data_IF_505726696773
#
_entry.id   IF_505726696773
#
_cell.length_a   1.000
_cell.length_b   1.000
_cell.length_c   1.000
_cell.angle_alpha   90.00
_cell.angle_beta   90.00
_cell.angle_gamma   90.00
#
_symmetry.space_group_name_H-M   'P 1'
#
loop_
_entity.id
_entity.type
_entity.pdbx_description
1 polymer ?
#
# COMPACT_ATOMS: atom_id res chain seq x y z
N UNK A 1 -10.06 -40.32 15.25
CA UNK A 1 -9.29 -39.03 15.08
C UNK A 1 -9.84 -38.21 14.45
N UNK A 2 -10.64 -37.29 15.14
CA UNK A 2 -10.98 -35.95 14.28
C UNK A 2 -10.94 -34.52 15.09
N UNK A 3 -10.14 -33.50 14.12
CA UNK A 3 -9.35 -32.43 14.59
C UNK A 3 -10.07 -31.70 13.81
N UNK A 4 -11.24 -31.69 14.32
CA UNK A 4 -12.07 -30.04 14.28
C UNK A 4 -12.12 -29.23 15.47
N UNK A 5 -11.57 -28.43 16.24
CA UNK A 5 -12.25 -27.30 16.58
C UNK A 5 -10.69 -26.73 17.03
N UNK A 6 -10.57 -25.49 16.11
CA UNK A 6 -9.44 -24.49 16.01
C UNK A 6 -10.22 -23.06 15.84
N UNK A 7 -11.57 -22.94 15.60
CA UNK A 7 -12.20 -21.72 15.37
C UNK A 7 -13.26 -21.53 16.77
N UNK A 8 -13.02 -21.81 17.78
CA UNK A 8 -14.21 -21.52 18.93
C UNK A 8 -13.43 -21.02 20.09
N UNK A 9 -13.96 -19.62 20.23
CA UNK A 9 -14.09 -18.81 21.25
C UNK A 9 -12.77 -18.51 22.07
N UNK A 10 -12.27 -17.14 22.01
CA UNK A 10 -12.25 -16.46 23.33
C UNK A 10 -13.04 -15.14 23.12
N UNK A 11 -14.10 -14.92 23.16
CA UNK A 11 -14.88 -14.35 24.36
C UNK A 11 -13.80 -12.64 24.43
N UNK A 12 -15.52 -11.87 24.20
CA UNK A 12 -15.61 -10.47 25.07
C UNK A 12 -15.87 -10.73 26.12
N UNK A 13 -15.11 -9.96 27.01
CA UNK A 13 -15.69 -9.33 28.69
C UNK A 13 -14.75 -8.99 29.19
N UNK A 14 -14.79 -7.63 29.74
CA UNK A 14 -14.84 -6.39 30.21
C UNK A 14 -13.93 -6.59 31.62
N UNK A 15 -13.14 -5.77 31.85
CA UNK A 15 -12.39 -5.71 33.21
C UNK A 15 -11.31 -4.63 33.09
N UNK A 16 -11.32 -3.77 33.86
CA UNK A 16 -10.37 -2.54 34.04
C UNK A 16 -9.28 -2.36 34.69
N UNK A 17 -8.19 -1.25 33.91
CA UNK A 17 -6.65 -1.09 34.56
C UNK A 17 -5.69 -1.83 34.33
N UNK A 18 -5.42 -1.69 33.05
CA UNK A 18 -3.81 -1.36 33.19
C UNK A 18 -3.56 -0.68 31.76
N UNK A 19 -3.74 0.78 32.08
CA UNK A 19 -3.25 1.98 30.79
C UNK A 19 -2.01 1.86 30.49
N UNK A 20 -1.54 1.31 29.06
CA UNK A 20 -0.59 1.81 28.93
C UNK A 20 -0.51 2.85 28.69
N UNK A 21 0.15 4.06 28.86
CA UNK A 21 0.49 5.56 28.81
C UNK A 21 0.06 5.81 27.80
N UNK A 22 -1.17 6.40 26.79
CA UNK A 22 -1.28 7.32 25.68
C UNK A 22 0.29 7.76 25.77
N UNK A 23 1.37 6.98 25.08
CA UNK A 23 1.60 8.11 24.37
C UNK A 23 0.70 8.86 23.00
N UNK A 24 0.65 9.99 23.56
CA UNK A 24 -0.24 10.81 22.82
C UNK A 24 1.16 11.34 22.35
N UNK A 25 1.71 10.76 21.22
CA UNK A 25 1.77 11.81 19.83
C UNK A 25 0.51 12.08 19.42
N UNK A 26 0.10 12.86 19.59
CA UNK A 26 -0.59 13.70 18.58
C UNK A 26 -0.55 13.18 17.17
N UNK A 27 -1.27 12.54 16.18
CA UNK A 27 -0.78 12.86 14.61
C UNK A 27 -0.26 14.48 14.49
N UNK A 28 0.65 14.34 14.40
CA UNK A 28 1.10 15.97 13.62
C UNK A 28 0.26 16.16 12.42
N UNK A 29 -0.52 16.70 12.58
CA UNK A 29 -1.62 17.27 11.95
C UNK A 29 -0.88 17.38 10.88
N UNK A 30 -1.26 16.79 9.46
CA UNK A 30 -0.77 16.48 7.98
C UNK A 30 -0.30 17.51 7.41
N UNK A 31 0.74 18.38 7.83
CA UNK A 31 1.12 19.70 6.78
C UNK A 31 -0.13 19.80 6.02
N UNK A 32 -0.74 20.90 5.30
CA UNK A 32 -1.66 20.90 4.57
C UNK A 32 -0.47 20.88 2.93
N UNK A 33 -0.49 20.01 2.23
CA UNK A 33 -0.02 20.24 1.36
C UNK A 33 0.50 21.27 0.60
N UNK A 34 1.92 21.97 0.55
CA UNK A 34 2.05 23.00 -0.31
C UNK A 34 1.76 23.07 -2.17
N UNK A 35 1.38 24.35 -2.29
CA UNK A 35 0.96 23.97 -3.72
C UNK A 35 2.17 23.20 -4.81
N UNK A 36 3.42 23.15 -4.30
CA UNK A 36 4.63 22.88 -5.18
C UNK A 36 4.37 21.07 -5.11
N UNK A 37 4.27 20.86 -3.53
CA UNK A 37 3.92 19.28 -3.08
C UNK A 37 2.76 18.67 -3.85
N UNK A 38 1.57 19.62 -4.21
CA UNK A 38 0.22 19.02 -4.77
C UNK A 38 1.04 19.01 -6.39
N UNK A 39 1.57 19.63 -7.36
CA UNK A 39 1.52 19.84 -7.98
C UNK A 39 2.62 18.07 -8.60
N UNK A 40 3.61 18.59 -7.69
CA UNK A 40 4.72 16.79 -7.77
C UNK A 40 3.94 15.55 -7.83
N UNK A 41 2.77 15.67 -6.69
CA UNK A 41 2.16 14.52 -6.34
C UNK A 41 0.97 14.26 -7.73
N UNK A 42 0.31 15.29 -8.75
CA UNK A 42 -0.57 14.99 -9.25
C UNK A 42 0.29 14.58 -10.76
N UNK A 43 1.55 15.29 -10.80
CA UNK A 43 2.70 14.50 -12.34
C UNK A 43 2.93 13.23 -11.57
N UNK A 44 3.11 12.92 -10.60
CA UNK A 44 3.51 11.51 -10.16
C UNK A 44 2.33 10.57 -10.62
N UNK A 45 0.73 11.13 -10.00
CA UNK A 45 -0.50 10.18 -10.65
C UNK A 45 -0.74 10.06 -11.94
N UNK A 46 0.01 11.13 -13.16
CA UNK A 46 -0.32 10.84 -13.97
C UNK A 46 0.44 10.25 -14.94
N UNK A 47 1.99 10.19 -14.38
CA UNK A 47 2.98 8.57 -14.41
C UNK A 47 2.22 7.41 -14.27
N UNK A 48 1.46 7.39 -13.25
CA UNK A 48 1.12 6.06 -12.65
C UNK A 48 -0.15 5.77 -13.57
N UNK A 49 -0.84 6.59 -13.90
CA UNK A 49 -2.35 6.04 -14.25
C UNK A 49 -1.67 6.13 -15.94
N UNK A 50 -1.00 6.19 -16.51
CA UNK A 50 -0.33 6.20 -17.77
C UNK A 50 0.55 4.27 -17.61
N UNK A 51 1.20 3.86 -16.59
CA UNK A 51 1.91 2.93 -16.53
C UNK A 51 0.20 1.70 -15.97
N UNK A 52 -0.43 2.68 -15.62
CA UNK A 52 -1.48 1.06 -15.30
C UNK A 52 -2.19 0.75 -16.09
N UNK A 53 -2.63 1.61 -17.29
CA UNK A 53 -3.33 1.92 -18.32
C UNK A 53 -2.30 0.48 -19.25
N UNK A 54 -1.56 0.29 -19.12
CA UNK A 54 -0.55 -0.53 -19.65
C UNK A 54 -0.04 -1.84 -18.84
N UNK A 55 -0.50 -1.57 -18.00
CA UNK A 55 -0.40 -3.21 -16.49
C UNK A 55 -1.33 -3.81 -17.05
N UNK A 56 -2.74 -3.56 -17.47
CA UNK A 56 -3.87 -4.68 -17.13
C UNK A 56 -4.45 -4.45 -15.81
N UNK A 57 -3.66 -4.22 -14.87
CA UNK A 57 -3.95 -4.18 -13.22
C UNK A 57 -5.43 -3.19 -13.21
N UNK A 58 -6.08 -4.05 -12.22
CA UNK A 58 -8.00 -3.26 -11.92
C UNK A 58 -7.73 -2.68 -10.93
N UNK A 59 -7.08 -3.34 -9.80
CA UNK A 59 -6.73 -2.45 -8.60
C UNK A 59 -5.35 -2.19 -8.11
N UNK A 60 -5.34 -1.15 -7.62
CA UNK A 60 -3.88 -1.67 -7.13
C UNK A 60 -3.45 -1.25 -5.54
N UNK A 61 -3.53 -1.94 -4.31
CA UNK A 61 -3.32 -1.84 -3.13
C UNK A 61 -1.92 -2.30 -2.89
N UNK A 62 -1.87 -1.10 -1.64
CA UNK A 62 -0.27 -0.96 -0.97
C UNK A 62 -0.28 -0.44 0.14
N UNK A 63 0.24 -1.57 1.09
CA UNK A 63 0.25 -1.38 2.86
C UNK A 63 1.64 -0.42 3.01
N UNK A 64 1.65 0.68 3.77
CA UNK A 64 2.70 1.40 3.76
C UNK A 64 2.81 1.28 5.38
N UNK A 65 4.33 1.34 5.75
CA UNK A 65 4.63 1.03 7.22
C UNK A 65 4.10 1.87 8.11
N UNK A 66 4.45 3.32 7.50
CA UNK A 66 4.39 4.70 8.55
C UNK A 66 3.10 5.17 8.21
N UNK A 67 1.86 4.23 8.52
CA UNK A 67 0.52 5.08 8.97
C UNK A 67 0.05 6.19 7.61
N UNK A 68 0.91 6.67 6.90
CA UNK A 68 0.90 7.46 6.03
C UNK A 68 -0.12 6.68 4.40
N UNK A 69 -1.41 6.91 3.78
CA UNK A 69 -1.10 6.49 2.44
C UNK A 69 -0.01 6.08 1.50
N UNK A 70 0.36 5.91 0.79
CA UNK A 70 1.21 5.72 -0.08
C UNK A 70 1.17 6.82 -1.41
N UNK A 71 -0.53 6.86 -1.78
CA UNK A 71 -1.39 7.96 -2.29
C UNK A 71 -0.89 9.24 -2.34
N UNK A 72 -0.81 9.74 -1.35
CA UNK A 72 0.22 10.70 -0.87
C UNK A 72 1.00 11.45 -0.91
N UNK A 73 2.16 10.37 -1.16
CA UNK A 73 3.12 10.60 -1.38
C UNK A 73 3.78 10.27 -2.84
N UNK A 74 4.55 11.08 -3.58
CA UNK A 74 4.94 10.83 -4.74
C UNK A 74 6.11 10.32 -5.23
N UNK A 75 6.70 10.23 -3.94
CA UNK A 75 8.00 9.43 -4.41
C UNK A 75 7.31 7.49 -4.65
N UNK A 76 6.21 7.53 -3.45
CA UNK A 76 5.80 6.03 -3.79
C UNK A 76 4.86 6.13 -4.45
N UNK A 77 4.31 6.84 -5.35
CA UNK A 77 3.17 6.48 -6.94
C UNK A 77 3.98 6.25 -7.25
N UNK A 78 4.97 7.49 -7.84
CA UNK A 78 6.45 6.89 -9.05
C UNK A 78 7.03 5.67 -8.28
N UNK A 79 6.65 5.09 -7.50
CA UNK A 79 7.66 3.37 -7.53
C UNK A 79 6.41 2.54 -7.88
N UNK A 80 5.20 2.95 -7.23
CA UNK A 80 4.62 1.77 -8.03
C UNK A 80 4.11 1.94 -9.29
N UNK A 81 4.32 3.23 -9.71
CA UNK A 81 4.18 3.27 -11.36
C UNK A 81 5.38 2.30 -11.81
N UNK A 82 6.76 2.81 -11.56
CA UNK A 82 7.94 2.19 -11.75
C UNK A 82 7.50 0.11 -11.83
N UNK A 83 6.62 -0.24 -10.94
CA UNK A 83 6.63 -1.31 -10.41
C UNK A 83 5.50 -1.92 -11.72
N UNK A 84 4.30 -1.14 -12.13
CA UNK A 84 3.73 -1.04 -13.05
C UNK A 84 3.98 -1.78 -14.36
N UNK A 85 5.29 -0.97 -14.61
CA UNK A 85 5.94 -1.21 -16.31
C UNK A 85 6.76 -2.44 -16.26
N UNK A 86 7.15 -2.85 -14.88
CA UNK A 86 8.19 -3.58 -14.61
C UNK A 86 6.99 -5.02 -14.93
N UNK A 87 5.77 -5.14 -14.43
CA UNK A 87 5.11 -6.10 -14.69
C UNK A 87 4.59 -6.49 -16.41
N UNK A 88 4.45 -4.87 -16.94
CA UNK A 88 4.12 -5.19 -18.35
C UNK A 88 5.53 -5.34 -18.89
N UNK A 89 6.54 -4.89 -18.44
CA UNK A 89 7.36 -5.74 -19.69
C UNK A 89 7.81 -7.08 -19.11
N UNK A 90 7.61 -7.84 -18.01
CA UNK A 90 7.89 -9.48 -17.94
C UNK A 90 6.68 -9.77 -18.62
N UNK A 91 5.02 -9.00 -18.50
CA UNK A 91 4.19 -10.07 -19.56
C UNK A 91 4.59 -9.70 -21.27
N UNK A 92 5.03 -8.90 -22.01
CA UNK A 92 5.22 -8.74 -22.97
C UNK A 92 6.74 -9.12 -23.51
N UNK A 93 7.27 -10.14 -22.75
CA UNK A 93 8.61 -10.96 -22.90
C UNK A 93 7.96 -12.41 -22.93
N UNK A 94 7.72 -12.76 -24.34
CA UNK A 94 7.74 -14.12 -24.70
C UNK A 94 8.10 -14.83 -23.91
N UNK A 95 8.02 -15.79 -23.15
CA UNK A 95 8.51 -16.72 -21.84
C UNK A 95 9.75 -17.18 -22.60
N UNK A 96 11.19 -16.90 -21.85
CA UNK A 96 12.46 -17.81 -22.10
C UNK A 96 11.58 -18.95 -21.25
N UNK A 97 11.48 -19.66 -21.55
CA UNK A 97 10.81 -21.08 -21.20
C UNK A 97 12.80 -21.28 -20.19
N UNK A 98 12.77 -21.55 -18.70
CA UNK A 98 14.11 -21.92 -18.38
C UNK A 98 14.78 -23.43 -19.43
N UNK A 99 15.77 -23.58 -20.02
CA UNK A 99 16.31 -24.67 -20.30
C UNK A 99 17.27 -24.97 -19.60
N UNK A 100 17.21 -26.03 -18.76
CA UNK A 100 17.87 -27.01 -17.99
C UNK A 100 17.27 -27.38 -16.29
#
# INVERSE_FOLDING_TARGET
MGLRSLFGRRQRGSGAADAPIMASESPAADEPFTPEQLAELQEAWAEFNEAAKGSGASSVHACTRNSKPWQEDAASVRSMAALLRRVRDEETTPGTQPAG
#
